data_IF_364039305914
#
_entry.id   IF_364039305914
#
_cell.length_a   1.000
_cell.length_b   1.000
_cell.length_c   1.000
_cell.angle_alpha   90.00
_cell.angle_beta   90.00
_cell.angle_gamma   90.00
#
_symmetry.space_group_name_H-M   'P 1'
#
loop_
_entity.id
_entity.type
_entity.pdbx_description
1 polymer ?
#
# COMPACT_ATOMS: atom_id res chain seq x y z
N UNK A 1 -16.75 6.38 1.92
CA UNK A 1 -15.78 7.36 2.50
C UNK A 1 -14.50 6.62 2.59
N UNK A 2 -13.56 7.07 2.31
CA UNK A 2 -12.62 6.67 2.47
C UNK A 2 -12.12 6.62 3.91
N UNK A 3 -12.09 7.88 4.90
CA UNK A 3 -11.40 7.76 6.06
C UNK A 3 -12.24 7.03 7.03
N UNK A 4 -13.14 6.53 6.70
CA UNK A 4 -14.75 5.70 7.71
C UNK A 4 -13.42 4.15 7.56
N UNK A 5 -13.62 3.91 6.01
CA UNK A 5 -12.92 2.71 5.72
C UNK A 5 -11.31 2.31 6.54
N UNK A 6 -10.32 3.62 5.94
CA UNK A 6 -9.18 3.87 6.84
C UNK A 6 -9.35 3.28 8.48
N UNK A 7 -10.32 4.34 9.45
CA UNK A 7 -10.42 4.16 10.55
C UNK A 7 -10.74 2.26 11.21
N UNK A 8 -11.65 2.08 9.92
CA UNK A 8 -12.19 0.39 10.08
C UNK A 8 -10.96 -0.65 10.05
N UNK A 9 -10.08 -0.55 9.18
CA UNK A 9 -8.97 -1.10 8.70
C UNK A 9 -7.75 -1.26 9.29
N UNK A 10 -7.88 0.55 10.30
CA UNK A 10 -6.88 0.38 11.14
C UNK A 10 -7.44 -0.28 12.84
N UNK A 11 -8.13 -0.27 12.71
CA UNK A 11 -9.02 -0.83 13.89
C UNK A 11 -8.75 -2.38 13.85
N UNK A 12 -9.27 -3.17 12.58
CA UNK A 12 -8.99 -4.63 12.42
C UNK A 12 -7.35 -4.80 12.75
N UNK A 13 -6.66 -3.69 11.87
CA UNK A 13 -5.01 -3.96 12.33
C UNK A 13 -4.74 -3.97 13.54
N UNK A 14 -4.87 -3.00 14.65
CA UNK A 14 -4.40 -2.62 15.73
C UNK A 14 -4.76 -4.12 16.43
N UNK A 15 -5.88 -5.08 16.05
CA UNK A 15 -5.83 -6.34 16.89
C UNK A 15 -4.73 -7.53 16.64
N UNK A 16 -3.91 -6.71 15.48
CA UNK A 16 -3.04 -8.48 14.99
C UNK A 16 -1.68 -7.68 15.27
N UNK A 17 -1.61 -6.26 15.61
CA UNK A 17 -0.73 -5.48 15.95
C UNK A 17 0.34 -6.03 16.36
N UNK A 18 0.09 -6.53 17.93
CA UNK A 18 1.05 -6.91 19.05
C UNK A 18 1.99 -8.34 18.07
N UNK A 19 1.69 -9.30 17.32
CA UNK A 19 1.97 -9.83 16.79
C UNK A 19 3.21 -9.39 15.50
N UNK A 20 2.69 -8.44 14.83
CA UNK A 20 3.57 -7.49 13.82
C UNK A 20 4.93 -7.05 14.65
N UNK A 21 4.61 -6.31 15.94
CA UNK A 21 5.52 -5.72 16.85
C UNK A 21 6.54 -6.69 17.15
N UNK A 22 6.23 -7.91 17.63
CA UNK A 22 7.13 -8.80 17.59
C UNK A 22 8.45 -9.38 16.70
N UNK A 23 7.79 -9.08 15.11
CA UNK A 23 8.71 -9.64 14.16
C UNK A 23 8.96 -8.43 13.57
N UNK A 24 9.11 -7.21 13.65
CA UNK A 24 9.45 -6.12 13.01
C UNK A 24 9.62 -4.68 13.58
N UNK A 25 10.93 -4.66 14.01
CA UNK A 25 11.49 -3.49 14.67
C UNK A 25 11.03 -1.98 14.09
N UNK A 26 10.69 -1.87 12.91
CA UNK A 26 9.88 -0.70 11.87
C UNK A 26 8.83 -0.67 12.91
N UNK A 27 8.07 -1.59 12.75
CA UNK A 27 6.62 -1.74 13.31
C UNK A 27 6.37 -0.99 15.20
N UNK A 28 7.83 -1.51 15.60
CA UNK A 28 7.55 -1.12 17.13
C UNK A 28 7.92 0.37 17.18
N UNK A 29 8.44 0.97 16.28
CA UNK A 29 8.77 2.57 16.68
C UNK A 29 7.04 3.92 15.54
N UNK A 30 6.42 3.13 14.92
CA UNK A 30 5.68 3.38 14.46
C UNK A 30 4.04 3.55 14.96
N UNK A 31 3.53 4.73 14.87
CA UNK A 31 3.14 5.61 16.06
C UNK A 31 1.35 4.95 14.85
N UNK A 32 0.42 4.50 15.49
CA UNK A 32 -0.78 4.31 14.72
C UNK A 32 -2.00 4.64 15.05
N UNK A 33 -2.49 5.96 13.92
CA UNK A 33 -3.53 7.08 14.25
C UNK A 33 -4.32 6.68 13.19
N UNK A 34 -5.67 7.33 13.03
CA UNK A 34 -6.85 6.55 12.23
C UNK A 34 -6.67 7.07 11.13
N UNK A 35 -5.40 7.63 10.32
CA UNK A 35 -4.77 8.03 9.04
C UNK A 35 -3.99 7.55 8.55
N UNK A 36 -3.45 6.30 9.32
CA UNK A 36 -2.34 5.49 9.25
C UNK A 36 -1.53 4.75 8.22
N UNK A 37 -2.44 4.50 7.45
CA UNK A 37 -2.32 3.69 6.14
C UNK A 37 -2.33 4.54 4.67
N UNK A 38 -3.26 5.76 4.86
CA UNK A 38 -3.83 6.43 3.28
C UNK A 38 -3.52 7.91 3.95
N UNK A 39 -2.97 8.30 4.69
CA UNK A 39 -2.66 9.76 5.54
C UNK A 39 -3.69 11.19 5.22
N UNK A 40 -5.48 10.10 4.79
CA UNK A 40 -6.03 11.40 5.01
C UNK A 40 -6.08 11.74 2.94
N UNK A 41 -5.47 10.76 2.49
CA UNK A 41 -5.23 10.93 0.67
C UNK A 41 -6.94 11.22 0.11
N UNK A 42 -7.02 12.02 -0.89
CA UNK A 42 -8.26 12.01 -1.61
C UNK A 42 -9.09 10.28 -2.22
N UNK A 43 -8.01 9.83 -2.51
CA UNK A 43 -8.17 8.55 -3.42
C UNK A 43 -7.30 7.65 -3.07
N UNK A 44 -7.46 6.15 -3.47
CA UNK A 44 -6.61 4.80 -2.85
C UNK A 44 -7.25 3.98 -3.99
N UNK A 45 -6.57 3.23 -4.45
CA UNK A 45 -6.45 2.47 -5.60
C UNK A 45 -6.03 1.08 -4.74
N UNK A 46 -7.02 -0.17 -4.39
CA UNK A 46 -6.81 -1.42 -3.99
C UNK A 46 -6.22 -2.24 -5.37
N UNK A 47 -5.15 -2.62 -5.30
CA UNK A 47 -4.61 -3.68 -6.10
C UNK A 47 -4.97 -5.07 -5.88
N UNK A 48 -5.81 -5.37 -6.31
CA UNK A 48 -6.75 -7.13 -6.01
C UNK A 48 -6.31 -8.19 -7.47
N UNK A 49 -4.89 -9.14 -6.73
CA UNK A 49 -5.19 -9.86 -7.92
C UNK A 49 -5.13 -11.49 -7.41
N UNK A 50 -5.42 -12.59 -8.13
CA UNK A 50 -4.51 -13.98 -7.53
C UNK A 50 -3.01 -14.35 -7.99
N UNK A 51 -2.63 -13.30 -8.71
CA UNK A 51 -0.90 -13.77 -8.76
C UNK A 51 -0.50 -12.19 -8.12
N UNK A 52 0.92 -12.31 -7.99
CA UNK A 52 1.67 -11.09 -7.15
C UNK A 52 2.10 -10.28 -8.39
N UNK A 53 2.70 -10.94 -9.46
CA UNK A 53 3.06 -10.59 -10.51
C UNK A 53 2.29 -9.61 -11.37
N UNK A 54 0.87 -10.13 -11.76
CA UNK A 54 -0.47 -9.67 -12.22
C UNK A 54 0.07 -8.08 -11.73
N UNK A 55 -0.68 -8.47 -10.39
CA UNK A 55 -0.81 -7.01 -9.47
C UNK A 55 0.09 -6.31 -9.34
N UNK A 56 1.21 -6.67 -9.35
CA UNK A 56 2.15 -5.92 -9.34
C UNK A 56 2.44 -5.44 -10.66
N UNK A 57 2.80 -5.58 -12.04
CA UNK A 57 2.73 -4.90 -12.98
C UNK A 57 1.38 -4.20 -13.68
N UNK A 58 0.43 -4.45 -12.79
CA UNK A 58 -1.05 -3.32 -13.15
C UNK A 58 -0.32 -1.99 -12.47
N UNK A 59 -0.03 -2.16 -11.20
CA UNK A 59 -0.20 -0.74 -10.07
C UNK A 59 1.21 0.01 -10.51
N UNK A 60 2.07 -0.67 -11.15
CA UNK A 60 3.20 -0.18 -11.96
C UNK A 60 3.08 0.79 -12.95
N UNK A 61 1.95 0.37 -13.70
CA UNK A 61 1.25 0.79 -14.82
C UNK A 61 0.00 1.97 -14.36
N UNK A 62 -0.22 1.52 -13.20
CA UNK A 62 -1.45 2.75 -12.67
C UNK A 62 -0.57 3.90 -12.32
N UNK A 63 0.98 3.93 -11.44
CA UNK A 63 1.03 4.63 -10.95
C UNK A 63 2.03 5.64 -12.19
N UNK A 64 2.46 4.95 -13.35
CA UNK A 64 2.91 5.62 -14.53
C UNK A 64 1.87 6.77 -14.54
N UNK A 65 0.77 6.04 -15.11
CA UNK A 65 -0.91 6.92 -15.20
C UNK A 65 -1.04 7.95 -14.57
N UNK A 66 -1.26 7.82 -13.13
CA UNK A 66 -1.01 8.74 -12.08
C UNK A 66 -0.35 9.87 -12.53
N UNK A 67 1.27 9.59 -12.78
CA UNK A 67 2.21 10.70 -12.46
C UNK A 67 2.36 11.48 -14.09
N UNK A 68 1.82 11.08 -14.88
CA UNK A 68 1.19 10.99 -16.48
C UNK A 68 0.37 12.30 -16.15
N UNK A 69 -0.71 12.74 -14.96
CA UNK A 69 -1.73 13.09 -14.98
C UNK A 69 -1.08 14.33 -13.59
N UNK A 70 -0.04 14.39 -13.11
CA UNK A 70 0.57 15.23 -11.98
C UNK A 70 0.42 14.68 -10.52
N UNK A 71 -0.18 13.59 -10.53
CA UNK A 71 -0.65 12.96 -9.12
C UNK A 71 0.75 12.61 -8.82
N UNK A 72 0.65 12.55 -7.31
CA UNK A 72 1.95 12.06 -6.48
C UNK A 72 1.31 10.22 -6.46
N UNK A 73 2.08 9.70 -6.09
CA UNK A 73 1.66 7.89 -5.72
C UNK A 73 2.83 7.07 -4.73
N UNK A 74 1.57 7.02 -3.66
CA UNK A 74 2.38 5.95 -2.48
C UNK A 74 1.94 4.66 -2.49
N UNK A 75 2.62 3.41 -2.43
CA UNK A 75 2.68 2.48 -2.12
C UNK A 75 2.11 2.09 -0.93
N UNK A 76 1.31 1.87 -0.07
CA UNK A 76 0.98 1.70 1.64
C UNK A 76 1.22 0.03 1.78
N UNK A 77 2.45 -0.46 1.96
CA UNK A 77 2.62 -1.34 2.30
C UNK A 77 2.38 -1.84 3.48
N UNK A 78 2.14 -1.16 4.82
CA UNK A 78 1.09 -1.31 6.11
C UNK A 78 -0.22 -1.86 5.66
N UNK A 79 -0.85 -1.09 4.92
CA UNK A 79 -2.06 -1.42 4.58
C UNK A 79 -2.57 -2.88 3.84
N UNK A 80 -1.16 -3.30 2.93
CA UNK A 80 -1.13 -4.36 2.19
C UNK A 80 -0.88 -5.49 3.44
N UNK A 81 -0.06 -5.15 3.65
CA UNK A 81 0.07 -6.47 5.12
C UNK A 81 -1.25 -6.50 6.16
N UNK A 82 -1.67 -5.12 6.80
CA UNK A 82 -2.93 -5.45 7.21
C UNK A 82 -4.22 -6.25 6.65
N UNK A 83 -4.19 -6.11 5.22
CA UNK A 83 -5.21 -6.62 4.67
C UNK A 83 -5.14 -8.31 4.74
N UNK A 84 -3.63 -8.42 4.30
CA UNK A 84 -3.63 -9.94 4.29
C UNK A 84 -3.43 -10.73 5.77
N UNK A 85 -3.01 -9.97 7.05
CA UNK A 85 -3.45 -10.88 8.15
C UNK A 85 -4.92 -10.62 8.60
N UNK A 86 -5.62 -9.80 7.99
CA UNK A 86 -6.93 -9.21 9.12
C UNK A 86 -7.74 -10.17 7.75
N UNK A 87 -8.75 -11.16 8.81
CA UNK A 87 -9.80 -11.53 8.11
C UNK A 87 -11.13 -11.02 7.64
N UNK A 88 -11.02 -9.61 8.87
CA UNK A 88 -12.12 -8.93 8.67
C UNK A 88 -11.84 -7.57 7.71
N UNK A 89 -10.62 -7.35 7.40
CA UNK A 89 -10.16 -6.74 6.38
C UNK A 89 -10.69 -7.57 4.99
N UNK A 90 -9.98 -8.30 4.83
CA UNK A 90 -10.38 -9.02 3.59
C UNK A 90 -11.88 -9.55 3.39
N UNK A 91 -12.80 -9.62 4.51
CA UNK A 91 -14.23 -9.58 3.84
C UNK A 91 -14.67 -8.46 3.84
N UNK A 92 -14.52 -7.06 4.36
CA UNK A 92 -14.90 -5.84 4.18
C UNK A 92 -14.66 -5.56 2.43
N UNK A 93 -12.95 -5.82 2.22
CA UNK A 93 -12.85 -6.08 0.89
C UNK A 93 -13.73 -6.68 -0.16
N UNK A 94 -14.41 -8.14 -0.15
CA UNK A 94 -14.96 -8.96 -0.89
C UNK A 94 -13.98 -9.70 -1.29
N UNK A 95 -12.92 -10.16 -0.71
CA UNK A 95 -11.69 -10.89 -1.39
C UNK A 95 -12.39 -12.43 -1.26
N UNK A 96 -12.21 -13.21 -2.59
CA UNK A 96 -12.80 -14.42 -3.08
C UNK A 96 -11.38 -15.58 -2.11
N UNK A 97 -11.65 -16.53 -2.22
CA UNK A 97 -10.52 -17.46 -1.62
C UNK A 97 -9.00 -17.46 -1.94
N UNK A 98 -8.84 -16.91 -3.37
CA UNK A 98 -7.48 -17.30 -4.64
C UNK A 98 -7.58 -15.75 -4.78
N UNK A 99 -7.63 -14.96 -4.28
CA UNK A 99 -7.49 -13.38 -4.67
C UNK A 99 -7.11 -12.68 -2.91
N UNK A 100 -6.28 -11.84 -2.99
CA UNK A 100 -5.52 -10.94 -2.07
C UNK A 100 -4.76 -9.86 -2.92
N UNK A 101 -4.49 -9.32 -1.75
CA UNK A 101 -4.42 -7.37 -1.89
C UNK A 101 -3.11 -7.62 -2.59
N UNK A 102 -2.54 -7.54 -3.71
CA UNK A 102 -1.02 -7.17 -3.86
C UNK A 102 -0.70 -5.58 -3.50
N UNK A 103 -1.04 -4.49 -3.78
CA UNK A 103 -0.45 -3.45 -3.24
C UNK A 103 -1.83 -2.55 -3.05
N UNK A 104 -1.63 -0.92 -2.03
CA UNK A 104 -2.49 -0.53 -2.61
C UNK A 104 -1.89 1.06 -2.66
N UNK A 105 -2.20 2.06 -3.62
CA UNK A 105 -1.81 3.21 -4.35
C UNK A 105 -2.77 4.15 -3.48
N UNK A 106 -1.61 4.86 -3.07
CA UNK A 106 -2.41 6.20 -2.19
C UNK A 106 -2.77 7.24 -3.33
N UNK A 107 -3.20 7.99 -3.67
CA UNK A 107 -3.21 9.28 -4.85
C UNK A 107 -2.95 10.30 -3.71
N UNK A 108 -2.92 11.56 -4.31
CA UNK A 108 -2.89 12.66 -4.05
C UNK A 108 -2.10 14.06 -4.99
N UNK A 109 -2.26 14.96 -4.65
CA UNK A 109 -1.32 16.08 -5.00
C UNK A 109 -0.22 16.04 -4.85
N UNK A 110 0.89 16.05 -5.43
CA UNK A 110 2.10 16.39 -4.43
C UNK A 110 3.04 17.91 -3.53
N UNK A 111 2.90 17.77 -2.79
CA UNK A 111 3.12 19.23 -1.99
C UNK A 111 4.90 19.29 -2.71
N UNK A 112 6.19 18.65 -2.74
CA UNK A 112 6.86 18.43 -3.43
C UNK A 112 7.89 17.93 -4.07
N UNK A 113 7.75 19.18 -5.53
CA UNK A 113 9.00 18.65 -6.49
C UNK A 113 10.13 18.17 -6.57
N UNK A 114 10.54 17.27 -6.82
CA UNK A 114 11.84 16.72 -6.78
C UNK A 114 12.64 16.81 -8.31
N UNK A 115 13.77 17.74 -7.74
CA UNK A 115 14.75 18.16 -8.84
C UNK A 115 15.36 17.08 -9.46
N UNK A 116 15.80 16.34 -8.80
CA UNK A 116 16.51 14.82 -9.19
C UNK A 116 15.87 13.36 -9.04
N UNK A 117 16.33 12.49 -9.51
CA UNK A 117 15.81 10.85 -9.36
C UNK A 117 16.54 10.56 -7.85
N UNK A 118 16.28 9.93 -7.05
CA UNK A 118 16.72 9.20 -6.18
C UNK A 118 18.28 8.31 -7.03
N UNK A 119 19.48 8.39 -6.39
CA UNK A 119 20.45 7.48 -6.58
C UNK A 119 20.17 5.76 -6.93
N UNK A 120 20.43 5.18 -7.88
CA UNK A 120 20.00 4.25 -7.81
C UNK A 120 21.63 2.93 -8.09
N UNK A 121 21.48 1.88 -7.32
CA UNK A 121 22.81 1.41 -8.07
C UNK A 121 22.99 0.53 -9.24
N UNK A 122 24.14 0.73 -10.02
CA UNK A 122 24.23 -0.02 -11.28
C UNK A 122 23.64 -1.09 -11.80
N UNK A 123 23.00 -1.58 -12.74
CA UNK A 123 22.09 -2.71 -12.74
C UNK A 123 23.50 -4.16 -12.72
N UNK A 124 23.59 -5.19 -12.31
CA UNK A 124 24.49 -6.21 -13.11
C UNK A 124 23.73 -7.15 -14.23
N UNK A 125 24.52 -6.23 -15.56
CA UNK A 125 23.76 -7.00 -16.43
C UNK A 125 25.33 -7.83 -17.30
N UNK A 126 24.71 -9.09 -17.26
CA UNK A 126 25.54 -10.30 -18.15
C UNK A 126 24.90 -9.97 -19.28
N UNK A 127 25.47 -10.40 -20.43
CA UNK A 127 25.20 -10.42 -21.76
C UNK A 127 25.80 -11.65 -22.37
N UNK A 128 25.32 -12.63 -22.78
CA UNK A 128 25.34 -14.66 -23.47
C UNK A 128 25.28 -13.88 -24.74
#
# INVERSE_FOLDING_TARGET
DIARFEARAVRLFRRVMPFVRLTSSMARRTSIDDRFFFKGAPAVIVVIARGDIDGALAASNMELMAQAHGLGVLYSGFFTMAARLSRGLRRELGLGRKQKVVTALVLGYPAVRYRRTAPKEAAAISWK
#
